data_IF_046466012776
#
_entry.id   IF_046466012776
#
_cell.length_a   1.000
_cell.length_b   1.000
_cell.length_c   1.000
_cell.angle_alpha   90.00
_cell.angle_beta   90.00
_cell.angle_gamma   90.00
#
_symmetry.space_group_name_H-M   'P 1'
#
loop_
_entity.id
_entity.type
_entity.pdbx_description
1 polymer ?
#
# COMPACT_ATOMS: atom_id res chain seq x y z
N UNK A 1 -28.53 34.58 -4.09
CA UNK A 1 -28.90 33.00 -4.72
C UNK A 1 -28.32 31.88 -3.76
N UNK A 2 -27.08 32.22 -3.77
CA UNK A 2 -26.11 31.08 -3.03
C UNK A 2 -26.57 31.06 -1.46
N UNK A 3 -26.85 32.17 -0.47
CA UNK A 3 -27.62 31.93 0.59
C UNK A 3 -29.15 31.94 1.04
N UNK A 4 -29.77 31.28 -0.35
CA UNK A 4 -30.57 30.70 -0.15
C UNK A 4 -30.91 29.16 -1.15
N UNK A 5 -29.72 28.28 -0.64
CA UNK A 5 -29.37 26.98 -1.04
C UNK A 5 -29.59 27.33 -2.35
N UNK A 6 -29.26 27.76 -3.21
CA UNK A 6 -29.36 27.66 -4.66
C UNK A 6 -27.67 27.71 -5.13
N UNK A 7 -26.66 26.43 -5.32
CA UNK A 7 -25.26 26.87 -5.85
C UNK A 7 -25.25 25.77 -6.91
N UNK A 8 -26.20 25.06 -7.59
CA UNK A 8 -26.00 24.77 -8.54
C UNK A 8 -26.42 24.91 -9.85
N UNK A 9 -26.45 24.49 -11.37
CA UNK A 9 -27.32 24.80 -12.31
C UNK A 9 -28.35 23.67 -12.05
N UNK A 10 -28.10 22.76 -11.68
CA UNK A 10 -28.72 21.72 -11.34
C UNK A 10 -29.90 22.10 -10.36
N UNK A 11 -30.08 22.60 -9.30
CA UNK A 11 -30.89 23.29 -8.32
C UNK A 11 -31.80 24.00 -9.05
N UNK A 12 -32.05 24.82 -9.92
CA UNK A 12 -32.48 25.29 -11.05
C UNK A 12 -33.30 24.69 -11.76
N UNK A 13 -33.03 23.22 -12.30
CA UNK A 13 -33.63 22.16 -13.20
C UNK A 13 -34.37 21.68 -12.84
N UNK A 14 -35.50 20.82 -13.74
CA UNK A 14 -36.10 20.68 -13.65
C UNK A 14 -36.21 18.83 -14.37
N UNK A 15 -37.02 18.37 -14.72
CA UNK A 15 -37.41 17.25 -15.65
C UNK A 15 -37.54 17.69 -17.19
N UNK A 16 -38.27 18.99 -17.30
CA UNK A 16 -38.49 19.22 -18.60
C UNK A 16 -37.74 20.58 -19.24
N UNK A 17 -36.39 20.70 -18.04
CA UNK A 17 -35.84 21.81 -18.42
C UNK A 17 -35.45 22.61 -17.12
N UNK A 18 -34.97 24.20 -17.51
CA UNK A 18 -34.70 25.24 -16.37
C UNK A 18 -36.27 25.36 -15.60
N UNK A 19 -36.73 25.36 -14.07
CA UNK A 19 -37.67 25.50 -13.57
C UNK A 19 -38.17 26.85 -13.83
N UNK A 20 -39.34 26.87 -13.80
CA UNK A 20 -40.27 28.54 -13.74
C UNK A 20 -39.97 29.08 -12.46
N UNK A 21 -39.90 30.41 -12.69
CA UNK A 21 -39.46 31.03 -11.32
C UNK A 21 -40.46 31.07 -10.48
N UNK A 22 -41.81 30.99 -10.66
CA UNK A 22 -42.70 31.28 -10.04
C UNK A 22 -42.26 29.38 -8.81
N UNK A 23 -41.90 28.55 -9.24
CA UNK A 23 -41.60 27.40 -8.43
C UNK A 23 -40.04 27.51 -7.67
N UNK A 24 -39.71 28.43 -8.06
CA UNK A 24 -37.92 29.00 -7.18
C UNK A 24 -38.35 29.81 -6.01
N UNK A 25 -39.53 30.48 -6.60
CA UNK A 25 -40.01 31.36 -5.30
C UNK A 25 -40.23 30.73 -4.36
N UNK A 26 -41.34 30.15 -4.52
CA UNK A 26 -41.49 29.02 -3.33
C UNK A 26 -40.47 28.07 -3.15
N UNK A 27 -40.13 27.22 -3.66
CA UNK A 27 -38.52 26.54 -3.13
C UNK A 27 -37.63 27.00 -3.07
N UNK A 28 -37.49 28.21 -3.38
CA UNK A 28 -36.20 28.86 -1.92
C UNK A 28 -35.94 29.98 -1.80
N UNK A 29 -37.72 30.65 -1.62
CA UNK A 29 -38.20 31.64 -0.94
C UNK A 29 -38.04 32.92 -1.69
N UNK A 30 -37.29 32.96 -2.88
CA UNK A 30 -37.14 34.17 -3.65
C UNK A 30 -37.65 35.43 -3.65
N UNK A 31 -37.27 36.32 -3.56
CA UNK A 31 -37.97 37.77 -4.02
C UNK A 31 -38.28 38.16 -5.50
N UNK A 32 -39.57 38.67 -5.22
CA UNK A 32 -39.64 38.78 -6.97
C UNK A 32 -38.96 39.87 -7.39
N UNK A 33 -37.78 40.79 -7.14
CA UNK A 33 -36.63 41.46 -7.60
C UNK A 33 -36.12 40.33 -7.73
N UNK A 34 -35.61 39.28 -7.62
CA UNK A 34 -34.69 38.36 -8.68
C UNK A 34 -35.58 37.80 -9.93
N UNK A 35 -36.33 38.18 -10.45
CA UNK A 35 -36.91 37.70 -11.71
C UNK A 35 -35.98 38.26 -12.50
N UNK A 36 -35.46 39.42 -12.62
CA UNK A 36 -34.36 39.70 -13.78
C UNK A 36 -33.20 38.95 -13.95
N UNK A 37 -32.75 38.90 -12.85
CA UNK A 37 -31.66 37.58 -12.81
C UNK A 37 -32.05 36.04 -12.98
N UNK A 38 -32.76 35.61 -13.05
CA UNK A 38 -33.58 34.50 -13.59
C UNK A 38 -33.62 34.69 -15.11
N UNK A 39 -34.06 35.70 -15.79
CA UNK A 39 -34.37 36.30 -16.62
C UNK A 39 -32.86 35.80 -17.65
N UNK A 40 -31.50 36.77 -16.97
CA UNK A 40 -30.50 37.11 -17.36
C UNK A 40 -29.76 35.30 -17.83
N UNK A 41 -30.14 34.62 -16.57
CA UNK A 41 -29.83 33.06 -16.61
C UNK A 41 -30.18 32.03 -17.65
N UNK A 42 -31.57 32.39 -17.96
CA UNK A 42 -32.29 31.71 -18.97
C UNK A 42 -32.00 31.77 -19.93
N UNK A 43 -31.58 33.63 -20.55
CA UNK A 43 -30.80 33.77 -21.11
C UNK A 43 -29.48 33.35 -21.82
N UNK A 44 -28.83 33.35 -21.10
CA UNK A 44 -27.61 33.07 -21.07
C UNK A 44 -27.01 31.05 -21.58
N UNK A 45 -28.40 30.52 -20.53
CA UNK A 45 -28.34 28.61 -20.61
C UNK A 45 -29.02 29.03 -22.40
N UNK A 46 -29.90 29.42 -22.90
CA UNK A 46 -30.41 29.23 -24.15
C UNK A 46 -29.31 29.97 -25.12
N UNK A 47 -28.44 30.32 -24.81
CA UNK A 47 -27.10 30.86 -26.01
C UNK A 47 -25.93 29.55 -25.46
N UNK A 48 -26.09 29.08 -24.51
CA UNK A 48 -24.38 28.32 -24.06
C UNK A 48 -25.58 26.32 -23.87
N UNK A 49 -25.61 26.23 -24.91
CA UNK A 49 -26.26 24.41 -24.61
C UNK A 49 -25.81 23.54 -24.01
N UNK A 50 -23.97 23.54 -24.06
CA UNK A 50 -23.59 23.14 -23.12
C UNK A 50 -23.37 23.19 -21.72
N UNK A 51 -24.05 23.84 -20.95
CA UNK A 51 -24.97 24.30 -19.82
C UNK A 51 -25.60 23.66 -19.17
N UNK A 52 -25.98 23.26 -19.85
CA UNK A 52 -27.51 22.29 -19.91
C UNK A 52 -27.15 21.08 -18.41
N UNK A 53 -27.91 21.10 -17.40
CA UNK A 53 -28.09 19.70 -16.31
C UNK A 53 -28.03 18.51 -16.84
N UNK A 54 -27.12 17.73 -16.72
CA UNK A 54 -26.83 16.37 -17.94
C UNK A 54 -25.55 16.62 -18.30
N UNK A 55 -25.02 17.50 -18.62
CA UNK A 55 -23.98 17.86 -19.44
C UNK A 55 -22.42 18.30 -18.37
N UNK A 56 -23.22 19.01 -17.41
CA UNK A 56 -22.00 18.90 -16.49
C UNK A 56 -22.44 18.41 -14.95
N UNK A 57 -21.00 17.29 -15.32
CA UNK A 57 -20.65 16.33 -14.46
C UNK A 57 -20.53 17.20 -12.93
N UNK A 58 -20.81 17.16 -11.93
CA UNK A 58 -20.78 18.23 -10.23
C UNK A 58 -19.26 17.93 -10.27
N UNK A 59 -18.35 19.09 -10.25
CA UNK A 59 -17.22 19.14 -9.54
C UNK A 59 -16.97 17.88 -8.51
N UNK A 60 -15.69 17.16 -8.33
CA UNK A 60 -15.39 16.42 -7.37
C UNK A 60 -15.21 17.02 -5.83
N UNK A 61 -14.84 18.30 -6.12
CA UNK A 61 -14.57 19.32 -5.15
C UNK A 61 -15.76 19.99 -4.37
N UNK A 62 -16.91 20.23 -5.22
CA UNK A 62 -18.16 20.65 -5.03
C UNK A 62 -19.21 19.58 -4.03
N UNK A 63 -18.46 17.92 -4.59
CA UNK A 63 -19.14 17.02 -4.15
C UNK A 63 -18.33 17.06 -2.52
N UNK A 64 -17.21 17.27 -2.85
CA UNK A 64 -16.68 17.22 -1.61
C UNK A 64 -17.03 18.32 -0.71
N UNK A 65 -16.71 19.58 -0.93
CA UNK A 65 -17.62 20.60 0.23
C UNK A 65 -19.37 20.04 0.69
N UNK A 66 -19.84 19.54 -0.37
CA UNK A 66 -20.94 19.12 0.35
C UNK A 66 -21.10 18.34 1.59
N UNK A 67 -19.83 17.33 1.39
CA UNK A 67 -19.53 16.15 2.19
C UNK A 67 -19.07 16.94 3.32
N UNK A 68 -18.41 17.69 3.89
CA UNK A 68 -17.42 18.80 4.48
C UNK A 68 -18.80 19.59 5.68
N UNK A 69 -19.78 19.32 5.62
CA UNK A 69 -20.86 20.28 6.08
C UNK A 69 -20.93 20.17 7.65
N UNK A 70 -20.31 19.23 8.13
CA UNK A 70 -20.23 18.47 9.35
C UNK A 70 -18.77 18.17 9.67
N UNK A 71 -17.86 18.70 10.59
CA UNK A 71 -16.82 18.49 11.33
C UNK A 71 -16.51 17.30 12.02
N UNK A 72 -17.55 16.45 12.40
CA UNK A 72 -17.50 15.47 12.56
C UNK A 72 -17.02 14.69 11.84
N UNK A 73 -15.60 13.62 12.05
CA UNK A 73 -15.38 12.77 11.17
C UNK A 73 -15.29 12.89 9.47
N UNK A 74 -14.11 14.33 9.28
CA UNK A 74 -14.13 14.76 7.98
C UNK A 74 -12.76 14.23 7.71
N UNK A 75 -12.48 13.60 8.39
CA UNK A 75 -10.79 12.91 7.78
C UNK A 75 -11.68 11.10 6.92
N UNK A 76 -12.19 10.90 7.81
CA UNK A 76 -13.04 9.63 7.41
C UNK A 76 -14.10 9.98 6.12
N UNK A 77 -14.50 11.06 6.48
CA UNK A 77 -15.69 11.48 4.78
C UNK A 77 -14.59 11.78 3.94
N UNK A 78 -13.71 12.33 3.97
CA UNK A 78 -12.68 12.96 2.83
C UNK A 78 -12.27 11.12 2.38
N UNK A 79 -11.75 10.69 2.98
CA UNK A 79 -11.06 9.46 3.28
C UNK A 79 -12.34 8.19 2.50
N UNK A 80 -13.38 8.05 2.42
CA UNK A 80 -14.27 7.26 1.54
C UNK A 80 -14.31 7.89 0.94
N UNK A 81 -14.81 9.69 0.57
CA UNK A 81 -14.95 10.08 -1.07
C UNK A 81 -14.14 9.74 -1.51
N UNK A 82 -12.87 10.07 -1.44
CA UNK A 82 -11.72 9.90 -2.59
C UNK A 82 -11.51 8.01 -2.50
N UNK A 83 -11.81 7.28 -1.63
CA UNK A 83 -11.96 6.13 -2.70
C UNK A 83 -13.05 5.84 -3.24
N UNK A 84 -14.60 6.35 -2.99
CA UNK A 84 -15.51 6.34 -3.78
C UNK A 84 -14.85 7.33 -4.97
N UNK A 85 -14.43 7.96 -5.32
CA UNK A 85 -14.78 8.67 -6.18
C UNK A 85 -13.59 8.57 -7.64
N UNK A 86 -12.22 7.76 -6.62
CA UNK A 86 -11.58 6.95 -7.44
C UNK A 86 -10.65 6.37 -6.53
N UNK A 87 -10.94 4.52 -7.03
CA UNK A 87 -10.65 3.55 -6.22
C UNK A 87 -9.17 3.37 -6.56
N UNK A 88 -7.92 3.58 -5.39
CA UNK A 88 -6.68 2.58 -6.00
C UNK A 88 -6.30 2.18 -7.62
N UNK A 89 -6.06 2.49 -8.47
CA UNK A 89 -5.96 1.80 -9.64
C UNK A 89 -4.66 0.50 -9.14
N UNK A 90 -4.93 -0.35 -8.74
CA UNK A 90 -3.39 -0.84 -8.35
C UNK A 90 -3.01 -2.14 -9.35
N UNK A 91 -3.48 -1.99 -10.79
CA UNK A 91 -2.74 -2.95 -11.69
C UNK A 91 -1.55 -2.67 -12.07
N UNK A 92 -1.36 -1.43 -11.95
CA UNK A 92 0.06 -0.82 -12.71
C UNK A 92 1.23 -1.27 -11.90
N UNK A 93 0.66 -1.70 -10.24
CA UNK A 93 2.12 -1.96 -9.64
C UNK A 93 2.02 -3.40 -9.92
N UNK A 94 0.97 -4.52 -10.16
CA UNK A 94 1.23 -6.00 -10.06
C UNK A 94 1.70 -5.90 -11.77
N UNK A 95 0.85 -5.42 -12.65
CA UNK A 95 1.82 -5.33 -14.13
C UNK A 95 3.32 -5.57 -14.29
N UNK A 96 3.96 -4.43 -13.08
CA UNK A 96 5.37 -3.69 -13.03
C UNK A 96 5.90 -5.69 -12.28
N UNK A 97 5.49 -6.08 -11.74
CA UNK A 97 5.68 -7.53 -10.82
C UNK A 97 5.73 -8.53 -12.12
N UNK A 98 4.34 -8.86 -12.36
CA UNK A 98 4.56 -9.77 -13.53
C UNK A 98 5.67 -9.47 -14.47
N UNK A 99 5.95 -8.65 -15.14
CA UNK A 99 6.84 -8.43 -15.43
C UNK A 99 8.90 -8.94 -15.53
N UNK A 100 8.25 -8.42 -13.47
CA UNK A 100 9.68 -8.14 -13.45
C UNK A 100 9.90 -9.85 -12.85
N UNK A 101 8.58 -10.63 -12.20
CA UNK A 101 8.93 -11.90 -11.93
C UNK A 101 8.55 -13.25 -13.19
N UNK A 102 8.29 -12.41 -14.17
CA UNK A 102 8.40 -13.36 -15.46
C UNK A 102 7.18 -14.20 -15.88
N UNK A 103 6.29 -13.78 -14.87
CA UNK A 103 5.18 -14.90 -14.45
C UNK A 103 3.99 -14.15 -13.90
N UNK A 104 3.01 -14.72 -14.74
CA UNK A 104 1.74 -13.53 -14.22
C UNK A 104 0.64 -13.77 -12.79
N UNK A 105 0.31 -12.62 -12.26
CA UNK A 105 0.21 -13.00 -11.11
C UNK A 105 -1.44 -13.77 -10.82
N UNK A 106 -1.99 -14.15 -10.25
CA UNK A 106 -3.12 -14.29 -9.72
C UNK A 106 -3.97 -13.25 -8.72
N UNK A 107 -4.78 -13.42 -9.11
CA UNK A 107 -5.68 -12.24 -7.91
C UNK A 107 -5.65 -12.77 -6.50
N UNK A 108 -5.51 -13.40 -6.20
CA UNK A 108 -5.36 -14.33 -4.83
C UNK A 108 -4.00 -14.13 -4.14
N UNK A 109 -2.94 -14.55 -5.08
CA UNK A 109 -1.63 -14.20 -5.00
C UNK A 109 -1.12 -12.69 -4.76
N UNK A 110 -2.20 -11.42 -5.44
CA UNK A 110 -1.72 -10.70 -5.53
C UNK A 110 -2.58 -9.71 -4.11
N UNK A 111 -3.65 -10.34 -3.44
CA UNK A 111 -4.16 -9.93 -2.55
C UNK A 111 -3.87 -10.32 -1.24
N UNK A 112 -3.02 -11.85 -1.46
CA UNK A 112 -2.01 -11.98 -0.13
C UNK A 112 -1.13 -11.36 -0.16
N UNK A 113 -0.37 -10.79 -1.34
CA UNK A 113 0.63 -9.96 -0.84
C UNK A 113 0.78 -8.53 -0.72
N UNK A 114 -0.68 -8.01 -0.92
CA UNK A 114 -1.25 -6.52 -0.18
C UNK A 114 -1.31 -7.37 1.20
N UNK A 115 -2.47 -7.96 1.66
CA UNK A 115 -2.11 -8.66 2.81
C UNK A 115 -1.00 -8.34 3.76
N UNK A 116 0.04 -8.97 3.42
CA UNK A 116 1.07 -8.98 4.20
C UNK A 116 1.98 -7.70 4.54
N UNK A 117 1.17 -6.66 3.79
CA UNK A 117 1.77 -5.53 4.03
C UNK A 117 0.94 -4.86 5.74
N UNK A 118 -0.09 -5.56 5.84
CA UNK A 118 -1.06 -5.09 7.20
C UNK A 118 -0.69 -6.60 8.26
N UNK A 119 0.02 -7.66 7.59
CA UNK A 119 0.18 -9.18 8.01
C UNK A 119 1.04 -9.04 9.80
N UNK A 120 1.86 -7.61 10.04
CA UNK A 120 3.09 -7.84 10.88
C UNK A 120 2.54 -7.63 12.48
N UNK A 121 1.83 -8.29 13.44
CA UNK A 121 1.23 -8.23 14.42
C UNK A 121 2.13 -7.23 15.61
N UNK A 122 3.27 -6.84 15.60
CA UNK A 122 4.33 -6.70 16.00
C UNK A 122 5.27 -4.99 16.06
N UNK A 123 5.75 -5.39 14.73
CA UNK A 123 6.62 -4.10 14.43
C UNK A 123 5.86 -3.19 13.16
N UNK A 124 5.54 -2.04 13.81
CA UNK A 124 5.49 -0.82 12.64
C UNK A 124 6.21 -0.66 11.00
N UNK A 125 7.48 -0.82 11.52
CA UNK A 125 8.99 -0.92 10.64
C UNK A 125 9.13 -2.11 9.74
N UNK A 126 8.64 -3.07 10.05
CA UNK A 126 8.35 -4.61 9.44
C UNK A 126 7.47 -4.26 8.46
N UNK A 127 6.23 -3.64 8.64
CA UNK A 127 4.90 -3.58 8.05
C UNK A 127 5.23 -2.61 6.45
N UNK A 128 6.09 -1.53 6.96
CA UNK A 128 6.18 0.02 6.36
C UNK A 128 7.67 -0.59 5.09
N UNK A 129 8.40 -1.86 5.51
CA UNK A 129 9.79 -1.96 4.44
C UNK A 129 8.30 -3.18 3.53
N UNK A 130 7.31 -4.13 4.05
CA UNK A 130 6.75 -4.66 3.23
C UNK A 130 6.06 -3.92 2.12
N UNK A 131 5.20 -3.44 2.92
CA UNK A 131 4.53 -1.94 2.18
C UNK A 131 5.17 -1.29 0.91
N UNK A 132 6.69 -0.95 1.18
CA UNK A 132 7.29 -0.40 0.00
C UNK A 132 8.14 -1.01 -0.94
N UNK A 133 7.78 -2.61 -0.21
CA UNK A 133 8.41 -3.00 -1.55
C UNK A 133 7.01 -3.70 -2.27
N UNK A 134 6.27 -3.87 -1.83
CA UNK A 134 4.45 -4.52 -2.57
C UNK A 134 4.59 -3.20 -3.52
N UNK A 135 4.46 -1.90 -3.08
CA UNK A 135 4.34 -0.47 -3.95
C UNK A 135 5.67 0.13 -4.82
N UNK A 136 6.67 -0.96 -4.63
CA UNK A 136 7.72 -0.53 -5.38
C UNK A 136 8.05 0.59 -5.36
N UNK A 137 8.30 1.26 -4.16
CA UNK A 137 8.50 2.72 -3.61
C UNK A 137 10.24 2.71 -4.02
N UNK A 138 10.65 1.97 -3.32
CA UNK A 138 12.48 1.86 -3.43
C UNK A 138 13.39 2.44 -4.90
N UNK A 139 14.07 3.50 -4.90
CA UNK A 139 14.41 4.09 -6.14
C UNK A 139 15.83 2.92 -5.86
N UNK A 140 15.44 1.92 -7.27
CA UNK A 140 16.18 1.30 -8.06
C UNK A 140 17.29 2.04 -8.76
N UNK A 141 18.37 1.14 -9.50
CA UNK A 141 19.25 1.84 -10.64
C UNK A 141 18.51 1.66 -11.69
N UNK A 142 18.04 0.92 -11.96
CA UNK A 142 16.87 0.52 -13.20
C UNK A 142 15.63 1.44 -13.17
N UNK A 143 15.27 2.06 -11.74
CA UNK A 143 13.87 3.39 -12.15
C UNK A 143 14.75 4.33 -12.21
N UNK A 144 15.83 4.60 -11.15
CA UNK A 144 16.75 5.94 -11.64
C UNK A 144 17.52 6.15 -13.02
N UNK A 145 18.22 4.79 -13.37
CA UNK A 145 18.38 5.42 -14.96
C UNK A 145 17.14 5.56 -16.27
N UNK A 146 15.99 4.74 -16.05
CA UNK A 146 15.12 5.21 -16.99
C UNK A 146 14.41 7.07 -15.99
N UNK A 147 14.38 7.13 -15.19
CA UNK A 147 14.24 8.97 -14.45
C UNK A 147 15.47 9.16 -15.38
N UNK A 148 16.82 8.88 -15.92
CA UNK A 148 17.85 9.63 -16.52
C UNK A 148 18.31 10.50 -15.58
N UNK A 149 18.51 10.06 -13.77
CA UNK A 149 19.06 10.43 -12.65
C UNK A 149 20.59 9.66 -12.53
N UNK A 150 20.53 8.59 -13.06
CA UNK A 150 21.95 8.54 -13.35
C UNK A 150 21.97 7.57 -14.23
N UNK A 151 23.33 6.99 -15.26
CA UNK A 151 24.12 6.36 -16.67
C UNK A 151 23.83 5.10 -16.27
N UNK A 152 24.00 4.65 -15.47
CA UNK A 152 24.10 2.84 -15.20
C UNK A 152 22.78 2.69 -14.52
N UNK A 153 21.93 1.68 -14.97
CA UNK A 153 21.08 0.85 -15.05
C UNK A 153 21.59 -0.48 -13.75
N UNK A 154 22.80 -0.40 -13.49
CA UNK A 154 23.55 -1.70 -13.18
C UNK A 154 23.54 -1.68 -11.14
N UNK A 155 22.83 -2.73 -10.81
CA UNK A 155 23.20 -3.04 -9.60
C UNK A 155 24.29 -2.61 -8.41
N UNK A 156 24.06 -2.01 -7.57
CA UNK A 156 24.76 -1.49 -6.76
C UNK A 156 26.13 -2.41 -6.08
N UNK A 157 25.24 -3.62 -5.87
CA UNK A 157 25.75 -4.64 -5.44
C UNK A 157 27.18 -5.51 -6.02
N UNK A 158 26.41 -6.10 -7.19
CA UNK A 158 27.20 -7.23 -8.51
C UNK A 158 27.62 -6.05 -9.28
N UNK A 159 27.35 -5.02 -9.48
CA UNK A 159 27.73 -4.36 -11.01
C UNK A 159 27.21 -4.80 -12.45
N UNK A 160 27.09 -5.95 -12.52
CA UNK A 160 27.08 -6.46 -13.84
C UNK A 160 25.71 -6.49 -14.31
N UNK A 161 24.65 -6.94 -13.75
CA UNK A 161 23.04 -7.32 -13.78
C UNK A 161 22.39 -5.84 -13.79
N UNK A 162 20.81 -5.60 -14.07
CA UNK A 162 20.01 -4.90 -14.34
C UNK A 162 19.68 -5.02 -12.51
N UNK A 163 19.92 -3.50 -12.10
CA UNK A 163 19.13 -2.98 -10.55
C UNK A 163 17.94 -2.93 -10.30
N UNK A 164 17.20 -4.56 -10.51
CA UNK A 164 15.75 -4.08 -10.80
C UNK A 164 15.41 -4.28 -8.77
N UNK A 165 14.00 -4.34 -8.44
CA UNK A 165 14.15 -4.60 -6.92
C UNK A 165 13.97 -6.18 -6.85
N UNK A 166 13.28 -6.99 -7.37
CA UNK A 166 13.43 -8.11 -7.43
C UNK A 166 14.90 -8.47 -7.49
N UNK A 167 15.99 -8.15 -8.51
CA UNK A 167 17.10 -8.73 -8.11
C UNK A 167 18.05 -8.15 -7.38
N UNK A 168 17.83 -6.82 -6.71
CA UNK A 168 18.31 -6.35 -5.70
C UNK A 168 18.24 -6.83 -3.66
N UNK A 169 16.85 -7.49 -4.07
CA UNK A 169 16.61 -8.19 -3.21
C UNK A 169 16.73 -9.50 -2.79
N UNK A 170 16.65 -10.64 -4.34
CA UNK A 170 16.86 -11.77 -4.27
C UNK A 170 17.96 -12.38 -5.73
N UNK A 171 17.76 -11.31 -6.42
CA UNK A 171 18.12 -12.21 -7.39
C UNK A 171 19.64 -12.03 -7.74
N UNK A 172 20.95 -10.72 -7.14
CA UNK A 172 21.74 -10.90 -6.87
C UNK A 172 22.67 -11.75 -6.68
N UNK A 173 23.85 -12.06 -7.03
CA UNK A 173 24.85 -13.18 -7.10
C UNK A 173 25.64 -13.00 -5.30
N UNK A 174 25.57 -11.59 -5.00
CA UNK A 174 26.12 -11.43 -4.15
C UNK A 174 25.25 -11.62 -2.54
N UNK A 175 24.13 -11.85 -2.82
CA UNK A 175 22.91 -12.49 -1.78
C UNK A 175 22.97 -13.94 -1.37
N UNK A 176 23.34 -14.65 -2.72
CA UNK A 176 23.59 -15.63 -2.61
C UNK A 176 23.81 -16.44 -1.55
N UNK A 177 24.82 -16.16 -0.83
CA UNK A 177 25.44 -16.73 0.45
C UNK A 177 24.81 -16.57 1.75
N UNK A 178 24.28 -15.09 1.44
CA UNK A 178 23.46 -15.10 2.44
C UNK A 178 21.88 -15.65 2.59
N UNK A 179 21.51 -15.63 1.64
CA UNK A 179 20.30 -16.23 1.15
C UNK A 179 20.24 -17.53 1.92
N UNK A 180 21.07 -18.54 1.27
CA UNK A 180 21.44 -19.81 1.66
C UNK A 180 21.74 -19.79 2.81
N UNK A 181 22.32 -19.25 3.61
CA UNK A 181 22.49 -18.77 5.29
C UNK A 181 21.24 -19.42 5.91
N UNK A 182 20.47 -18.05 5.63
CA UNK A 182 18.96 -17.97 6.07
C UNK A 182 18.02 -19.06 5.80
N UNK A 183 18.32 -19.99 4.33
CA UNK A 183 17.34 -21.07 4.24
C UNK A 183 17.74 -22.46 4.71
N UNK A 184 18.89 -22.64 4.82
CA UNK A 184 19.38 -23.80 5.64
C UNK A 184 18.59 -23.58 6.80
N UNK A 185 18.73 -22.33 7.55
CA UNK A 185 18.01 -22.14 9.11
C UNK A 185 16.84 -22.68 8.94
N UNK A 186 16.22 -21.93 7.99
CA UNK A 186 14.42 -22.43 7.93
C UNK A 186 14.23 -23.84 7.77
N UNK A 187 14.98 -24.14 6.77
CA UNK A 187 15.03 -25.60 6.45
C UNK A 187 14.88 -26.50 8.35
N UNK A 188 16.10 -26.40 8.84
CA UNK A 188 16.73 -27.33 9.86
C UNK A 188 15.38 -26.58 11.17
N UNK A 189 14.67 -25.68 10.52
CA UNK A 189 13.71 -25.17 11.95
C UNK A 189 11.88 -25.72 11.74
N UNK A 190 11.90 -25.34 10.71
CA UNK A 190 10.67 -25.36 10.16
C UNK A 190 10.42 -26.68 8.98
N UNK A 191 11.35 -27.77 8.40
CA UNK A 191 11.37 -28.42 7.61
C UNK A 191 11.19 -28.34 6.30
N UNK A 192 11.53 -27.05 5.84
CA UNK A 192 10.85 -26.54 4.65
C UNK A 192 12.26 -27.11 3.63
N UNK A 193 11.70 -27.71 2.73
CA UNK A 193 12.83 -28.36 1.98
C UNK A 193 12.35 -27.34 0.53
N UNK A 194 13.15 -26.42 0.51
CA UNK A 194 13.27 -25.66 -0.70
C UNK A 194 12.63 -25.58 -2.29
N UNK A 195 11.53 -24.83 -2.18
CA UNK A 195 11.26 -24.69 -3.22
C UNK A 195 10.38 -23.36 -3.06
N UNK A 196 10.68 -22.47 -2.32
CA UNK A 196 10.20 -21.25 -1.88
C UNK A 196 10.26 -20.06 -3.05
N UNK A 197 9.25 -19.72 -4.17
CA UNK A 197 9.40 -19.19 -5.42
C UNK A 197 9.96 -17.45 -4.64
N UNK A 198 10.27 -16.49 -5.41
CA UNK A 198 11.00 -15.16 -5.14
C UNK A 198 9.62 -14.80 -4.57
N UNK A 199 8.39 -14.58 -5.30
CA UNK A 199 7.10 -14.22 -4.25
C UNK A 199 6.93 -14.59 -3.10
N UNK A 200 7.67 -16.16 -2.34
CA UNK A 200 7.03 -15.67 -1.53
C UNK A 200 8.35 -15.18 -0.18
N UNK A 201 9.78 -14.96 -0.77
CA UNK A 201 10.53 -13.85 -0.15
C UNK A 201 10.84 -13.04 -0.16
N UNK A 202 9.76 -12.26 -1.41
CA UNK A 202 9.67 -11.05 -1.91
C UNK A 202 8.59 -10.54 -1.23
N UNK A 203 7.54 -11.21 -2.16
CA UNK A 203 5.95 -10.00 -1.65
C UNK A 203 5.39 -10.99 -0.58
N UNK A 204 6.01 -12.39 0.08
CA UNK A 204 4.88 -12.81 1.25
C UNK A 204 4.02 -13.79 1.24
N UNK A 205 3.64 -14.20 -0.25
CA UNK A 205 2.76 -14.55 -1.39
C UNK A 205 3.08 -16.45 -0.86
N UNK A 206 2.02 -17.21 -0.29
CA UNK A 206 1.72 -18.77 -0.69
C UNK A 206 2.33 -19.59 0.65
N UNK A 207 2.48 -18.12 1.61
CA UNK A 207 2.85 -18.61 2.93
C UNK A 207 2.13 -19.53 3.59
N UNK A 208 0.84 -19.44 3.64
CA UNK A 208 -0.21 -19.59 3.81
C UNK A 208 -0.58 -21.30 3.67
N UNK A 209 -0.21 -21.21 2.22
CA UNK A 209 -0.42 -22.95 1.91
C UNK A 209 0.25 -23.69 2.47
N UNK A 210 1.62 -23.29 3.13
CA UNK A 210 2.47 -24.08 3.72
C UNK A 210 1.68 -24.79 5.31
N UNK A 211 1.93 -26.14 5.30
CA UNK A 211 1.23 -26.89 6.18
C UNK A 211 1.88 -26.95 7.91
N UNK A 212 2.08 -25.44 8.18
CA UNK A 212 2.53 -25.17 8.86
C UNK A 212 1.91 -24.61 10.28
N UNK A 213 2.56 -25.47 11.61
CA UNK A 213 1.82 -24.63 12.55
C UNK A 213 1.78 -22.86 12.99
N UNK A 214 0.99 -22.37 13.35
CA UNK A 214 0.86 -21.04 14.03
C UNK A 214 2.28 -20.60 14.26
N UNK A 215 3.11 -20.72 14.97
CA UNK A 215 4.34 -20.75 15.21
C UNK A 215 5.34 -20.67 14.05
N UNK A 216 5.67 -21.70 13.46
CA UNK A 216 6.25 -21.38 12.31
C UNK A 216 6.29 -20.90 10.97
N UNK A 217 4.69 -20.61 10.55
CA UNK A 217 4.25 -19.15 9.56
C UNK A 217 5.01 -17.93 10.43
N UNK A 218 4.58 -17.73 11.30
CA UNK A 218 4.80 -16.68 11.94
C UNK A 218 6.87 -16.07 12.28
N UNK A 219 7.21 -17.31 12.47
CA UNK A 219 8.44 -17.37 12.56
C UNK A 219 9.00 -17.16 11.26
N UNK A 220 8.38 -17.75 9.88
CA UNK A 220 8.72 -17.86 8.74
C UNK A 220 8.76 -16.53 7.98
N UNK A 221 7.80 -15.54 8.66
CA UNK A 221 6.89 -14.10 8.10
C UNK A 221 8.37 -12.95 8.50
N UNK A 222 8.60 -13.49 10.12
CA UNK A 222 9.66 -12.18 10.75
C UNK A 222 10.74 -12.79 9.96
N UNK A 223 11.14 -14.09 10.04
CA UNK A 223 12.81 -14.15 9.43
C UNK A 223 13.17 -13.37 7.75
N UNK A 224 11.65 -13.42 7.05
CA UNK A 224 11.77 -13.26 5.61
C UNK A 224 11.91 -11.74 5.57
N UNK A 225 11.00 -11.15 6.27
CA UNK A 225 10.75 -9.48 6.71
C UNK A 225 12.23 -9.11 7.35
N UNK A 226 12.63 -9.87 8.00
CA UNK A 226 14.12 -9.29 8.34
C UNK A 226 15.33 -9.36 8.44
N UNK A 227 15.09 -10.29 7.19
CA UNK A 227 15.99 -10.15 6.15
C UNK A 227 15.72 -9.65 4.75
N UNK A 228 14.94 -9.04 4.56
CA UNK A 228 14.31 -7.99 3.67
C UNK A 228 14.65 -6.70 4.07
N UNK A 229 14.67 -6.02 5.71
CA UNK A 229 15.18 -5.35 6.23
C UNK A 229 16.64 -4.81 6.11
N UNK A 230 17.17 -6.48 6.40
CA UNK A 230 19.08 -6.04 6.77
C UNK A 230 19.18 -5.66 5.37
N UNK A 231 18.93 -6.25 4.48
CA UNK A 231 19.21 -6.32 3.04
C UNK A 231 18.89 -4.62 2.41
N UNK A 232 17.81 -4.15 2.67
CA UNK A 232 17.47 -2.49 2.84
C UNK A 232 18.38 -1.47 3.61
N UNK A 233 19.19 -2.04 4.60
CA UNK A 233 20.32 -1.39 5.81
C UNK A 233 21.23 -1.02 4.40
N UNK A 234 21.73 -2.03 4.00
CA UNK A 234 22.56 -1.87 2.70
C UNK A 234 22.38 -1.75 1.11
N UNK A 235 21.63 -0.81 1.27
CA UNK A 235 20.14 -1.02 -0.42
C UNK A 235 21.36 -0.42 -1.29
N UNK A 236 22.19 0.56 -0.64
CA UNK A 236 22.81 1.24 -1.97
C UNK A 236 24.39 0.88 -1.90
N UNK A 237 25.22 -0.09 -1.09
CA UNK A 237 26.41 -0.48 -0.82
C UNK A 237 26.72 -1.43 -1.83
N UNK A 238 27.85 -1.82 -2.32
CA UNK A 238 28.43 -2.76 -2.59
C UNK A 238 28.26 -4.02 -1.86
N UNK A 239 29.05 -4.22 -0.50
CA UNK A 239 29.03 -5.23 0.78
C UNK A 239 27.03 -5.77 0.50
N UNK A 240 27.39 -7.27 0.48
CA UNK A 240 25.98 -7.76 0.97
C UNK A 240 26.10 -8.13 3.12
N UNK A 241 24.87 -8.02 2.82
CA UNK A 241 25.07 -8.36 4.84
C UNK A 241 25.24 -9.88 5.00
N UNK A 242 25.38 -9.63 6.19
CA UNK A 242 26.34 -11.22 7.22
C UNK A 242 24.84 -11.77 7.75
N UNK A 243 25.30 -12.95 7.90
CA UNK A 243 24.22 -13.62 8.40
C UNK A 243 24.44 -13.07 10.13
N UNK A 244 25.08 -12.74 10.62
CA UNK A 244 25.34 -12.37 11.72
C UNK A 244 24.54 -10.59 12.22
N UNK A 245 24.56 -10.04 11.42
CA UNK A 245 23.85 -9.08 11.18
C UNK A 245 21.94 -9.08 11.37
N UNK A 246 21.70 -10.37 10.33
CA UNK A 246 20.80 -10.79 10.02
C UNK A 246 20.12 -11.21 11.84
N UNK A 247 21.08 -12.62 12.15
CA UNK A 247 20.43 -12.92 13.54
C UNK A 247 20.38 -12.15 14.55
N UNK A 248 21.38 -10.91 14.47
CA UNK A 248 21.24 -10.27 15.70
C UNK A 248 19.90 -9.07 15.60
N UNK A 249 19.86 -8.71 14.03
CA UNK A 249 18.56 -8.40 14.08
C UNK A 249 17.13 -8.67 14.34
N UNK A 250 17.30 -10.31 14.28
CA UNK A 250 16.09 -11.20 14.33
C UNK A 250 15.90 -11.38 15.82
N UNK A 251 17.09 -11.15 16.90
CA UNK A 251 17.02 -11.35 18.49
C UNK A 251 17.43 -9.84 18.69
N UNK A 252 17.01 -8.95 18.39
CA UNK A 252 16.44 -7.78 18.90
C UNK A 252 14.89 -7.76 18.64
N UNK A 253 14.34 -7.87 17.43
CA UNK A 253 12.88 -8.19 17.64
C UNK A 253 12.53 -9.00 18.02
N UNK A 254 13.02 -10.15 18.66
CA UNK A 254 12.27 -10.85 19.16
C UNK A 254 12.18 -10.37 20.82
N UNK A 255 13.26 -9.78 21.05
CA UNK A 255 13.33 -8.99 22.67
C UNK A 255 12.55 -7.40 22.42
N UNK A 256 11.96 -6.98 21.34
CA UNK A 256 10.60 -5.96 21.23
C UNK A 256 9.86 -6.52 21.52
N UNK A 257 9.24 -8.26 20.64
CA UNK A 257 7.79 -8.50 20.99
C UNK A 257 7.89 -8.96 22.27
N UNK A 258 8.81 -9.41 23.03
CA UNK A 258 9.03 -10.00 24.35
C UNK A 258 8.33 -8.43 25.42
N UNK A 259 9.07 -7.03 25.23
CA UNK A 259 8.68 -6.12 25.93
C UNK A 259 7.29 -5.82 25.37
N UNK A 260 6.73 -5.61 24.48
CA UNK A 260 5.75 -5.60 23.82
C UNK A 260 4.78 -6.48 24.50
N UNK A 261 4.68 -8.01 24.37
CA UNK A 261 4.10 -8.78 25.34
C UNK A 261 3.89 -8.44 26.44
N UNK A 262 4.88 -7.98 27.15
CA UNK A 262 4.97 -8.08 29.18
C UNK A 262 3.83 -6.71 28.90
N UNK A 263 4.03 -5.73 28.13
CA UNK A 263 2.88 -4.49 28.60
C UNK A 263 1.50 -4.62 28.22
N UNK A 264 1.70 -5.87 27.64
CA UNK A 264 0.25 -6.33 27.30
C UNK A 264 -0.13 -7.24 28.46
N UNK A 265 0.18 -7.45 29.23
CA UNK A 265 0.10 -8.75 30.13
C UNK A 265 -0.18 -9.98 29.46
N UNK A 266 0.62 -10.08 28.72
CA UNK A 266 0.17 -11.06 27.32
C UNK A 266 1.81 -11.72 27.36
N UNK A 267 2.10 -11.77 28.79
CA UNK A 267 4.21 -12.81 28.61
C UNK A 267 4.08 -13.91 28.24
N UNK A 268 2.83 -14.48 28.74
CA UNK A 268 2.68 -16.46 28.49
C UNK A 268 2.39 -16.99 27.30
N UNK A 269 2.16 -16.04 26.24
CA UNK A 269 1.93 -16.24 24.71
C UNK A 269 3.56 -15.95 24.09
N UNK A 270 4.60 -15.58 24.68
CA UNK A 270 5.81 -15.57 24.10
C UNK A 270 6.28 -16.83 24.00
N UNK A 271 6.59 -17.47 24.80
CA UNK A 271 6.73 -18.93 25.18
C UNK A 271 6.60 -19.77 23.84
N UNK A 272 4.72 -19.75 23.65
CA UNK A 272 4.48 -20.18 22.25
C UNK A 272 4.48 -19.93 21.25
N UNK A 273 5.21 -18.95 21.24
CA UNK A 273 5.51 -18.31 19.85
C UNK A 273 7.34 -18.06 19.31
N UNK A 274 8.30 -18.27 20.42
CA UNK A 274 9.13 -18.42 20.25
C UNK A 274 10.05 -19.82 20.95
N UNK A 275 9.56 -21.02 21.10
CA UNK A 275 9.84 -22.35 21.32
C UNK A 275 11.50 -22.05 20.79
N UNK A 276 11.66 -21.97 19.63
CA UNK A 276 12.92 -22.79 18.89
C UNK A 276 14.42 -21.47 19.17
N UNK A 277 13.67 -20.17 19.23
CA UNK A 277 14.49 -19.26 19.10
C UNK A 277 15.09 -19.17 20.50
N UNK A 278 14.50 -19.58 21.07
CA UNK A 278 15.47 -19.83 22.77
C UNK A 278 16.28 -20.56 23.01
N UNK A 279 15.71 -21.80 22.05
CA UNK A 279 16.81 -23.01 22.25
C UNK A 279 17.67 -23.15 21.13
N UNK A 280 17.64 -22.78 20.14
CA UNK A 280 18.95 -22.12 18.95
C UNK A 280 19.87 -21.05 19.46
N UNK A 281 19.19 -20.16 20.71
CA UNK A 281 20.29 -19.00 21.22
C UNK A 281 20.99 -19.59 22.34
N UNK A 282 20.11 -20.78 22.93
CA UNK A 282 20.78 -21.04 24.31
C UNK A 282 22.09 -22.46 23.36
N UNK A 283 22.15 -22.72 22.19
CA UNK A 283 23.23 -23.62 21.65
C UNK A 283 24.32 -22.59 20.73
N UNK A 284 24.15 -21.36 20.77
CA UNK A 284 25.03 -20.17 20.36
C UNK A 284 25.56 -19.42 20.94
N UNK A 285 24.98 -18.91 22.41
CA UNK A 285 25.55 -18.80 23.15
C UNK A 285 26.49 -19.49 24.50
#
# INVERSE_FOLDING_TARGET
WLDRAIRRLDDVWGPEGLVSFASLQEKFALASSEFLHYLQLKNSLAQHKALTPGVMRASLINELQCTLKDTRGTISKIYAFLLRAKSPNRDGTREAWERELGIPLLEEEWEEAMASTLSSDTDLWSRLVQFKIVNRIYWTPAKLAVAKLVSSDKCWRCGSENGTLLHMIWGCAELRSFWASICKLLKDLVGLDVGIKPLAYVLGVGIRDLKLSKWEANFLKQALTTTKRVILRHWRQSEAPTYQEWFLAMAETAAHEQVILKLRNRLHIFGQRIVCFSLTLMLYI
#
